data_IF_335900000202
#
_entry.id   IF_335900000202
#
_cell.length_a   1.000
_cell.length_b   1.000
_cell.length_c   1.000
_cell.angle_alpha   90.00
_cell.angle_beta   90.00
_cell.angle_gamma   90.00
#
_symmetry.space_group_name_H-M   'P 1'
#
loop_
_entity.id
_entity.type
_entity.pdbx_description
1 polymer ?
#
# COMPACT_ATOMS: atom_id res chain seq x y z
N UNK A 1 -12.10 11.46 6.51
CA UNK A 1 -11.78 10.02 7.20
C UNK A 1 -10.23 9.76 6.56
N UNK A 2 -9.70 8.88 6.68
CA UNK A 2 -7.78 8.95 6.68
C UNK A 2 -7.56 7.47 5.60
N UNK A 3 -6.89 7.12 5.30
CA UNK A 3 -6.43 5.33 4.76
C UNK A 3 -5.06 5.19 5.51
N UNK A 4 -5.05 4.23 6.03
CA UNK A 4 -3.45 3.70 6.03
C UNK A 4 -3.02 2.68 4.94
N UNK A 5 -1.88 2.89 4.92
CA UNK A 5 -0.67 1.47 3.87
C UNK A 5 -0.39 1.13 4.60
N UNK A 6 -0.52 -0.23 4.76
CA UNK A 6 0.81 -1.13 5.52
C UNK A 6 1.46 -1.56 4.57
N UNK A 7 2.57 -1.25 4.63
CA UNK A 7 3.70 -1.50 3.56
C UNK A 7 4.63 -2.99 4.04
N UNK A 8 4.63 -3.92 3.74
CA UNK A 8 5.30 -5.20 3.97
C UNK A 8 6.77 -5.30 2.71
N UNK A 9 7.69 -5.42 3.32
CA UNK A 9 8.43 -5.68 2.17
C UNK A 9 9.18 -7.30 1.75
N UNK A 10 9.35 -8.18 1.32
CA UNK A 10 9.32 -9.42 1.14
C UNK A 10 10.45 -9.77 0.45
N UNK A 11 11.75 -9.83 0.93
CA UNK A 11 13.42 -9.86 0.70
C UNK A 11 13.55 -11.01 0.87
N UNK A 12 13.09 -12.12 0.61
CA UNK A 12 13.77 -13.23 -0.23
C UNK A 12 13.87 -15.16 0.96
N UNK A 13 14.42 -14.23 2.10
CA UNK A 13 14.91 -14.90 3.41
C UNK A 13 14.14 -14.34 4.52
N UNK A 14 13.37 -14.81 5.07
CA UNK A 14 12.07 -14.79 6.18
C UNK A 14 12.13 -13.60 7.04
N UNK A 15 10.69 -13.41 6.95
CA UNK A 15 9.80 -12.36 7.45
C UNK A 15 10.14 -10.85 7.27
N UNK A 16 9.53 -9.85 6.11
CA UNK A 16 9.99 -8.82 5.67
C UNK A 16 9.50 -7.84 7.24
N UNK A 17 10.41 -7.01 6.98
CA UNK A 17 9.82 -5.56 7.36
C UNK A 17 9.04 -5.25 6.99
N UNK A 18 7.84 -4.86 8.36
CA UNK A 18 6.72 -4.49 8.46
C UNK A 18 6.73 -2.87 8.34
N UNK A 19 6.31 -2.28 7.73
CA UNK A 19 6.46 -0.58 7.84
C UNK A 19 5.13 0.03 8.08
N UNK A 20 4.39 0.79 8.79
CA UNK A 20 2.59 1.20 8.36
C UNK A 20 3.12 2.93 8.27
N UNK A 21 2.08 2.91 7.66
CA UNK A 21 1.99 4.38 7.13
C UNK A 21 0.90 5.15 6.81
N UNK A 22 0.17 6.19 7.31
CA UNK A 22 -1.38 7.01 7.25
C UNK A 22 -0.96 8.04 6.40
N UNK A 23 -1.78 8.01 5.50
CA UNK A 23 -1.89 8.73 4.22
C UNK A 23 -2.67 9.81 4.47
N UNK A 24 -3.16 10.83 4.10
CA UNK A 24 -4.35 11.81 3.73
C UNK A 24 -5.41 10.76 3.13
N UNK A 25 -6.40 10.75 2.70
CA UNK A 25 -7.45 10.24 2.54
C UNK A 25 -7.87 11.41 1.50
N UNK A 26 -7.80 11.26 0.18
CA UNK A 26 -8.11 12.03 -1.11
C UNK A 26 -9.32 12.07 -1.18
N UNK A 27 -10.87 12.63 -1.24
CA UNK A 27 -12.13 12.29 -1.22
C UNK A 27 -12.55 11.46 -2.69
N UNK A 28 -12.02 12.28 -3.53
CA UNK A 28 -11.97 11.49 -4.96
C UNK A 28 -11.23 10.32 -5.30
N UNK A 29 -10.66 9.79 -4.73
CA UNK A 29 -9.84 8.67 -4.93
C UNK A 29 -10.41 7.34 -4.11
N UNK A 30 -10.57 6.38 -4.60
CA UNK A 30 -10.29 5.11 -3.48
C UNK A 30 -9.31 4.44 -2.97
N UNK A 31 -9.43 3.44 -2.44
CA UNK A 31 -8.26 2.68 -1.85
C UNK A 31 -7.09 2.35 -2.47
N UNK A 32 -7.97 1.77 -3.82
CA UNK A 32 -6.98 1.16 -4.91
C UNK A 32 -6.11 2.35 -5.28
N UNK A 33 -6.87 3.22 -5.73
CA UNK A 33 -6.20 4.28 -6.03
C UNK A 33 -5.31 5.33 -6.06
N UNK A 34 -5.44 5.65 -4.11
CA UNK A 34 -4.74 6.05 -3.03
C UNK A 34 -3.08 5.17 -2.79
N UNK A 35 -3.64 3.78 -2.51
CA UNK A 35 -2.47 2.92 -2.84
C UNK A 35 -1.73 2.83 -3.97
N UNK A 36 -2.04 3.38 -5.47
CA UNK A 36 -1.36 3.16 -6.87
C UNK A 36 -0.45 4.24 -6.48
N UNK A 37 -1.42 5.36 -6.38
CA UNK A 37 -0.30 6.75 -6.26
C UNK A 37 0.73 6.72 -5.05
N UNK A 38 0.65 6.06 -3.85
CA UNK A 38 1.43 6.11 -2.99
C UNK A 38 2.86 5.40 -3.54
N UNK A 39 2.37 4.36 -4.50
CA UNK A 39 3.10 3.02 -5.08
C UNK A 39 4.44 4.14 -6.02
N UNK A 40 3.46 4.91 -7.38
CA UNK A 40 4.18 5.50 -7.96
C UNK A 40 5.33 6.69 -7.31
N UNK A 41 4.33 7.66 -6.31
CA UNK A 41 5.73 8.31 -5.48
C UNK A 41 7.18 7.90 -4.94
N UNK A 42 6.92 6.61 -4.56
CA UNK A 42 8.02 5.67 -3.89
C UNK A 42 8.47 4.92 -4.95
N UNK A 43 8.18 5.00 -6.25
CA UNK A 43 9.15 4.14 -7.72
C UNK A 43 8.59 2.73 -7.51
N UNK A 44 7.42 2.78 -7.13
CA UNK A 44 7.40 1.18 -7.22
C UNK A 44 5.87 1.22 -8.46
N UNK A 45 6.53 0.06 -9.10
CA UNK A 45 5.56 -0.72 -10.05
C UNK A 45 4.51 -1.93 -9.72
N UNK A 46 3.36 -1.37 -10.32
CA UNK A 46 2.53 -2.63 -9.70
C UNK A 46 2.82 -3.73 -10.66
N UNK A 47 2.92 -4.98 -9.91
CA UNK A 47 2.90 -6.44 -10.65
C UNK A 47 1.39 -7.01 -10.62
N UNK A 48 0.95 -7.14 -9.58
CA UNK A 48 -0.39 -7.74 -9.50
C UNK A 48 -1.28 -6.70 -8.14
N UNK A 49 -2.80 -6.67 -8.59
CA UNK A 49 -3.69 -5.81 -7.64
C UNK A 49 -4.30 -7.22 -7.35
N UNK A 50 -4.84 -7.03 -5.76
CA UNK A 50 -5.85 -8.14 -5.28
C UNK A 50 -7.28 -7.92 -5.83
N UNK A 51 -8.20 -8.92 -6.02
CA UNK A 51 -9.81 -8.29 -6.85
C UNK A 51 -10.29 -7.25 -5.79
N UNK A 52 -10.54 -7.37 -4.19
CA UNK A 52 -10.80 -6.60 -3.40
C UNK A 52 -9.93 -4.93 -3.77
N UNK A 53 -8.86 -4.71 -4.69
CA UNK A 53 -8.53 -3.36 -4.63
C UNK A 53 -7.63 -2.89 -2.85
N UNK A 54 -7.53 -3.74 -2.15
CA UNK A 54 -7.29 -3.26 -1.06
C UNK A 54 -5.65 -4.01 -0.90
N UNK A 55 -4.94 -4.79 -1.47
CA UNK A 55 -3.53 -5.23 -1.43
C UNK A 55 -3.22 -5.78 -2.58
N UNK A 56 -1.83 -4.79 -2.75
CA UNK A 56 -1.13 -5.16 -4.32
C UNK A 56 0.44 -5.31 -4.50
N UNK A 57 1.15 -6.55 -4.85
CA UNK A 57 2.38 -6.73 -5.32
C UNK A 57 2.72 -5.61 -5.87
N UNK A 58 3.84 -5.27 -5.57
CA UNK A 58 4.43 -4.52 -6.42
C UNK A 58 6.03 -4.28 -6.99
N UNK A 59 6.93 -4.27 -7.51
CA UNK A 59 8.66 -4.34 -7.84
C UNK A 59 9.14 -3.05 -7.83
N UNK A 60 9.91 -3.00 -6.32
CA UNK A 60 10.91 -1.75 -6.55
C UNK A 60 11.96 -1.55 -7.57
N UNK A 61 12.88 -0.44 -7.95
CA UNK A 61 14.08 -0.16 -8.37
C UNK A 61 15.35 -1.49 -9.06
N UNK A 62 14.96 -2.29 -7.47
CA UNK A 62 16.21 -3.61 -7.26
C UNK A 62 15.54 -4.69 -7.87
N UNK A 63 14.64 -5.09 -8.32
CA UNK A 63 13.74 -6.12 -8.49
C UNK A 63 13.09 -6.91 -7.10
N UNK A 64 13.19 -5.94 -6.23
CA UNK A 64 12.71 -6.52 -5.10
C UNK A 64 10.99 -7.06 -5.22
N UNK A 65 10.03 -7.75 -4.72
CA UNK A 65 9.02 -7.94 -4.54
C UNK A 65 8.28 -6.80 -2.99
N UNK A 66 7.25 -6.10 -3.09
CA UNK A 66 7.09 -5.21 -1.95
C UNK A 66 5.55 -5.54 -2.01
N UNK A 67 4.68 -6.06 -1.20
CA UNK A 67 3.28 -6.21 -0.63
C UNK A 67 3.28 -4.86 -0.35
N UNK A 68 2.17 -3.86 -0.67
CA UNK A 68 1.57 -3.03 0.15
C UNK A 68 -0.29 -3.46 0.27
N UNK A 69 -0.99 -2.96 1.75
CA UNK A 69 -2.40 -3.63 1.65
C UNK A 69 -2.66 -2.11 2.30
N UNK A 70 -3.87 -1.71 1.97
CA UNK A 70 -4.50 -0.48 2.59
C UNK A 70 -5.83 -0.68 3.02
N UNK A 71 -6.18 -0.04 3.93
CA UNK A 71 -7.29 -0.16 4.98
C UNK A 71 -7.79 1.18 5.40
N UNK A 72 -9.04 1.69 5.32
CA UNK A 72 -9.21 2.58 5.92
C UNK A 72 -9.99 2.85 7.06
N UNK A 73 -9.40 4.04 7.88
CA UNK A 73 -9.72 4.20 9.12
C UNK A 73 -11.11 4.92 9.29
N UNK A 74 -11.61 4.93 9.92
CA UNK A 74 -12.81 5.02 10.45
C UNK A 74 -12.86 6.00 11.32
N UNK A 75 -12.36 6.87 11.53
CA UNK A 75 -12.30 7.72 12.92
C UNK A 75 -13.59 7.73 13.68
N UNK A 76 -14.14 6.69 14.54
CA UNK A 76 -15.12 6.74 15.18
C UNK A 76 -14.98 7.93 16.15
N UNK A 77 -15.64 9.25 16.51
CA UNK A 77 -16.01 10.03 17.40
C UNK A 77 -16.12 9.23 18.46
N UNK A 78 -15.54 9.10 19.38
CA UNK A 78 -16.00 8.99 20.79
C UNK A 78 -16.03 10.60 21.53
#
# INVERSE_FOLDING_TARGET
MKAQITLTIWTGAAYGAIKRVVIPYEEVLDVEAQMNRYAEEHGLTLALIGEDGKAGLYWDADGKMIRLAAEELSTSRG
#
